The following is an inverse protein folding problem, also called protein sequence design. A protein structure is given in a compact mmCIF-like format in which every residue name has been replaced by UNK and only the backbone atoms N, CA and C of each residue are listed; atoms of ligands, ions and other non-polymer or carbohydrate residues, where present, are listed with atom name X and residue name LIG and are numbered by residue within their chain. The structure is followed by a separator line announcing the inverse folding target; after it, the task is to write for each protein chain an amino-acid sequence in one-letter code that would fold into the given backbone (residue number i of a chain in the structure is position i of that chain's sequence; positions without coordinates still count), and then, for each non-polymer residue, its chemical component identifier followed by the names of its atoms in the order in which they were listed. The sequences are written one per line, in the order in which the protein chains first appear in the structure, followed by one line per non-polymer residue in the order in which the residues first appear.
data_IF_853812363205
#
_entry.id   IF_853812363205
#
_cell.length_a   1.000
_cell.length_b   1.000
_cell.length_c   1.000
_cell.angle_alpha   90.00
_cell.angle_beta   90.00
_cell.angle_gamma   90.00
#
_symmetry.space_group_name_H-M   'P 1'
#
loop_
_entity.id
_entity.type
_entity.pdbx_description
1 polymer ?
#
# COMPACT_ATOMS: atom_id res chain seq x y z
N UNK A 1 -5.61 -39.80 4.67
CA UNK A 1 -5.02 -38.64 4.43
C UNK A 1 -6.18 -37.31 4.83
N UNK A 2 -7.30 -37.39 3.92
CA UNK A 2 -8.50 -35.93 4.33
C UNK A 2 -8.39 -36.29 5.78
N UNK A 3 -8.60 -37.23 6.48
CA UNK A 3 -9.24 -36.71 7.83
C UNK A 3 -8.39 -36.16 8.46
N UNK A 4 -7.09 -36.85 8.13
CA UNK A 4 -6.10 -36.09 9.04
C UNK A 4 -5.69 -34.35 8.50
N UNK A 5 -5.68 -34.17 7.14
CA UNK A 5 -5.98 -32.66 7.04
C UNK A 5 -7.07 -32.13 7.53
N UNK A 6 -8.36 -32.24 8.13
CA UNK A 6 -9.47 -31.60 9.00
C UNK A 6 -9.33 -31.67 10.43
N UNK A 7 -8.38 -33.13 10.81
CA UNK A 7 -7.57 -32.87 12.18
C UNK A 7 -6.76 -31.84 12.51
N UNK A 8 -5.15 -31.65 11.29
CA UNK A 8 -4.64 -30.53 11.81
C UNK A 8 -5.90 -29.04 11.38
N UNK A 9 -6.07 -28.81 10.24
CA UNK A 9 -7.18 -27.73 10.36
C UNK A 9 -8.22 -27.69 11.60
N UNK A 10 -8.68 -28.77 12.36
CA UNK A 10 -9.41 -28.24 13.43
C UNK A 10 -8.08 -27.85 14.53
N UNK A 11 -7.43 -28.06 14.82
CA UNK A 11 -6.41 -28.22 15.74
C UNK A 11 -5.95 -26.90 15.88
N UNK A 12 -5.85 -26.16 14.11
CA UNK A 12 -5.18 -24.51 14.29
C UNK A 12 -6.64 -23.53 14.42
N UNK A 13 -7.21 -23.66 13.75
CA UNK A 13 -9.07 -23.51 13.80
C UNK A 13 -9.59 -23.46 14.84
N UNK A 14 -9.61 -24.24 16.04
CA UNK A 14 -10.27 -24.23 17.34
C UNK A 14 -11.48 -24.93 16.22
N UNK A 15 -11.85 -25.48 15.30
CA UNK A 15 -13.01 -26.54 15.14
C UNK A 15 -13.02 -27.85 15.71
N UNK A 16 -14.51 -28.32 14.93
CA UNK A 16 -14.31 -29.80 15.08
C UNK A 16 -15.74 -30.46 14.15
N UNK A 17 -15.01 -30.35 12.82
CA UNK A 17 -15.15 -30.75 11.76
C UNK A 17 -14.92 -32.29 11.16
N UNK A 18 -16.06 -33.33 10.83
CA UNK A 18 -15.45 -34.50 10.59
C UNK A 18 -16.09 -34.69 8.85
N UNK A 19 -15.17 -35.98 8.46
CA UNK A 19 -15.33 -36.66 7.22
C UNK A 19 -16.92 -36.78 6.83
N UNK A 20 -17.90 -36.83 7.69
CA UNK A 20 -19.09 -37.76 7.30
C UNK A 20 -19.89 -36.23 6.52
N UNK A 21 -21.17 -36.14 5.99
CA UNK A 21 -21.50 -35.49 5.10
C UNK A 21 -22.01 -34.22 5.72
N UNK A 22 -22.32 -34.32 6.68
CA UNK A 22 -22.91 -32.68 7.44
C UNK A 22 -21.32 -32.38 7.80
N UNK A 23 -20.19 -33.13 8.66
CA UNK A 23 -19.24 -32.41 8.64
C UNK A 23 -18.44 -32.00 7.93
N UNK A 24 -18.25 -32.54 6.73
CA UNK A 24 -17.49 -32.31 5.44
C UNK A 24 -17.90 -30.87 4.80
N UNK A 25 -19.74 -30.98 4.60
CA UNK A 25 -20.36 -29.65 4.18
C UNK A 25 -19.67 -28.61 5.14
N UNK A 26 -20.20 -28.37 6.52
CA UNK A 26 -20.17 -27.59 7.42
C UNK A 26 -17.92 -27.29 7.06
N UNK A 27 -16.97 -27.96 7.03
CA UNK A 27 -15.91 -28.18 6.39
C UNK A 27 -15.79 -26.96 5.57
N UNK A 28 -16.65 -27.66 4.34
CA UNK A 28 -15.94 -27.01 2.94
C UNK A 28 -16.63 -25.22 2.66
N UNK A 29 -17.77 -25.28 3.69
CA UNK A 29 -18.51 -23.82 3.62
C UNK A 29 -17.45 -23.09 4.58
N UNK A 30 -16.91 -23.51 5.51
CA UNK A 30 -15.81 -22.61 6.25
C UNK A 30 -14.91 -22.22 5.77
N UNK A 31 -13.71 -23.15 5.01
CA UNK A 31 -12.82 -23.38 4.08
C UNK A 31 -13.24 -22.17 3.06
N UNK A 32 -14.25 -22.47 2.36
CA UNK A 32 -14.59 -21.00 1.55
C UNK A 32 -14.60 -19.45 1.94
N UNK A 33 -14.86 -19.28 3.37
CA UNK A 33 -15.14 -18.06 4.31
C UNK A 33 -13.57 -18.20 4.38
N UNK A 34 -12.83 -18.97 4.94
CA UNK A 34 -11.95 -18.52 5.37
C UNK A 34 -10.29 -18.16 4.65
N UNK A 35 -10.46 -18.84 2.64
CA UNK A 35 -9.87 -18.11 1.89
C UNK A 35 -10.44 -16.67 1.93
N UNK A 36 -11.47 -16.58 1.58
CA UNK A 36 -12.27 -14.82 1.54
C UNK A 36 -11.55 -13.93 2.30
N UNK A 37 -11.51 -14.22 3.78
CA UNK A 37 -10.80 -13.45 4.64
C UNK A 37 -9.90 -13.59 4.92
N UNK A 38 -8.85 -14.39 3.99
CA UNK A 38 -6.96 -14.80 4.23
C UNK A 38 -6.52 -14.85 5.11
N UNK A 39 -7.21 -15.77 5.89
CA UNK A 39 -6.91 -16.92 6.81
C UNK A 39 -6.34 -18.04 6.50
N UNK A 40 -6.33 -18.17 5.08
CA UNK A 40 -5.73 -19.38 3.91
C UNK A 40 -5.06 -18.87 3.21
N UNK A 41 -4.03 -19.08 3.25
CA UNK A 41 -3.00 -18.39 1.82
C UNK A 41 -3.03 -19.14 0.99
N UNK A 42 -2.94 -20.59 0.67
CA UNK A 42 -2.85 -21.50 -0.10
C UNK A 42 -4.21 -22.27 -0.21
N UNK A 43 -4.51 -22.97 -1.04
CA UNK A 43 -5.80 -24.03 -1.09
C UNK A 43 -5.43 -24.80 -1.80
N UNK A 44 -5.43 -26.39 -1.64
CA UNK A 44 -4.26 -27.15 -2.98
C UNK A 44 -6.31 -27.89 -3.26
N UNK A 45 -6.52 -27.79 -4.69
CA UNK A 45 -7.84 -28.18 -4.98
C UNK A 45 -7.57 -29.21 -6.45
N UNK A 46 -8.46 -30.08 -6.44
CA UNK A 46 -8.50 -30.81 -7.73
C UNK A 46 -9.79 -30.53 -8.62
N UNK A 47 -10.73 -30.10 -8.18
CA UNK A 47 -11.92 -29.57 -8.96
C UNK A 47 -13.04 -28.73 -8.00
N UNK A 48 -12.87 -28.60 -6.82
CA UNK A 48 -13.98 -28.13 -5.55
C UNK A 48 -13.13 -26.51 -6.05
N UNK A 49 -13.96 -25.53 -6.13
CA UNK A 49 -14.36 -24.15 -5.71
C UNK A 49 -13.05 -23.66 -7.45
N UNK A 50 -13.21 -24.54 -8.42
CA UNK A 50 -13.04 -23.95 -9.91
C UNK A 50 -14.26 -23.31 -10.68
N UNK A 51 -15.22 -23.78 -9.77
CA UNK A 51 -16.67 -23.26 -10.62
C UNK A 51 -17.25 -22.60 -9.44
N UNK A 52 -17.92 -21.35 -9.67
CA UNK A 52 -18.82 -20.84 -8.20
C UNK A 52 -18.65 -20.26 -7.40
N UNK A 53 -16.88 -20.60 -6.98
CA UNK A 53 -16.29 -19.76 -5.90
C UNK A 53 -16.01 -18.04 -6.50
N UNK A 54 -16.40 -17.49 -5.09
CA UNK A 54 -15.83 -15.88 -5.39
C UNK A 54 -14.88 -15.83 -4.40
N UNK A 55 -13.66 -14.69 -4.65
CA UNK A 55 -13.09 -14.33 -3.91
C UNK A 55 -12.57 -13.18 -4.60
N UNK A 56 -13.28 -11.54 -4.61
CA UNK A 56 -12.31 -10.52 -4.87
C UNK A 56 -10.65 -10.57 -4.79
N UNK A 57 -10.49 -10.68 -3.77
CA UNK A 57 -8.94 -10.69 -3.06
C UNK A 57 -8.20 -11.72 -3.69
N UNK A 58 -8.73 -12.73 -4.40
CA UNK A 58 -7.92 -14.06 -4.73
C UNK A 58 -7.24 -13.42 -6.36
N UNK A 59 -5.69 -13.15 -6.57
CA UNK A 59 -4.98 -13.03 -7.97
C UNK A 59 -4.53 -14.25 -8.53
N UNK A 60 -4.12 -15.24 -7.61
CA UNK A 60 -3.18 -16.11 -8.33
C UNK A 60 -3.66 -17.66 -8.28
N UNK A 61 -3.52 -18.24 -9.59
CA UNK A 61 -4.36 -19.82 -9.72
C UNK A 61 -2.74 -20.68 -9.92
N UNK A 62 -2.15 -21.84 -9.68
CA UNK A 62 -0.77 -21.85 -9.70
C UNK A 62 -1.66 -23.32 -10.42
N UNK A 63 -1.17 -24.21 -11.06
CA UNK A 63 -2.04 -24.89 -12.45
C UNK A 63 -1.12 -26.29 -12.56
N UNK A 64 -1.05 -27.61 -11.91
CA UNK A 64 -0.57 -28.63 -12.33
C UNK A 64 -1.62 -29.05 -12.80
N UNK A 65 -2.42 -29.10 -13.80
CA UNK A 65 -3.91 -29.93 -14.75
C UNK A 65 -4.01 -29.46 -15.92
N UNK A 66 -4.32 -30.91 -17.03
CA UNK A 66 -4.59 -30.60 -18.15
C UNK A 66 -6.48 -29.75 -18.36
N UNK A 67 -6.09 -28.35 -18.20
CA UNK A 67 -7.12 -27.91 -18.19
C UNK A 67 -7.49 -27.44 -19.57
N UNK A 68 -8.78 -27.61 -19.98
CA UNK A 68 -9.59 -27.59 -21.53
C UNK A 68 -10.65 -26.48 -21.61
N UNK A 69 -10.90 -25.95 -22.92
CA UNK A 69 -11.38 -25.06 -23.37
C UNK A 69 -12.83 -24.46 -22.30
N UNK A 70 -13.95 -24.95 -21.85
CA UNK A 70 -14.87 -23.93 -20.90
C UNK A 70 -14.21 -24.06 -19.64
N UNK A 71 -13.79 -25.38 -19.40
CA UNK A 71 -13.36 -25.12 -17.80
C UNK A 71 -11.96 -24.82 -17.88
N UNK A 72 -11.24 -24.51 -18.72
CA UNK A 72 -9.98 -23.44 -18.33
C UNK A 72 -10.57 -22.37 -18.19
N UNK A 73 -10.96 -21.58 -19.06
CA UNK A 73 -11.61 -20.19 -18.80
C UNK A 73 -12.66 -19.89 -17.77
N UNK A 74 -13.18 -21.13 -17.11
CA UNK A 74 -13.70 -20.92 -15.80
C UNK A 74 -13.12 -20.89 -14.34
N UNK A 75 -11.73 -21.47 -14.61
CA UNK A 75 -10.82 -21.98 -13.33
C UNK A 75 -10.04 -20.70 -13.54
N UNK A 76 -10.14 -20.07 -14.83
CA UNK A 76 -8.96 -18.63 -14.93
C UNK A 76 -9.71 -17.67 -14.12
N UNK A 77 -11.08 -17.43 -14.47
CA UNK A 77 -11.86 -16.40 -13.83
C UNK A 77 -12.18 -16.58 -12.84
N UNK A 78 -11.67 -17.24 -11.65
CA UNK A 78 -11.30 -17.72 -10.50
C UNK A 78 -10.79 -15.99 -10.01
N UNK A 79 -9.38 -15.46 -10.91
CA UNK A 79 -8.48 -14.51 -10.43
C UNK A 79 -8.64 -12.93 -10.92
N UNK A 80 -9.90 -12.95 -11.95
CA UNK A 80 -9.81 -11.38 -12.47
C UNK A 80 -11.11 -10.84 -11.77
N UNK A 81 -11.43 -11.46 -10.85
CA UNK A 81 -12.25 -10.24 -10.45
C UNK A 81 -12.15 -9.09 -9.81
N UNK A 82 -12.57 -7.96 -9.94
CA UNK A 82 -12.41 -6.30 -9.75
C UNK A 82 -11.84 -6.36 -8.26
N UNK A 83 -10.92 -5.22 -8.07
CA UNK A 83 -10.94 -5.30 -6.55
C UNK A 83 -10.48 -3.69 -6.49
N UNK A 84 -9.53 -3.60 -6.37
CA UNK A 84 -8.77 -1.95 -6.60
C UNK A 84 -8.23 -1.72 -7.55
N UNK A 85 -7.67 -0.49 -7.51
CA UNK A 85 -6.10 -0.25 -8.41
C UNK A 85 -4.99 -1.49 -8.35
N UNK A 86 -5.05 -1.84 -6.88
CA UNK A 86 -3.36 -2.61 -7.15
C UNK A 86 -3.82 -4.05 -7.74
N UNK A 87 -4.70 -4.65 -8.15
CA UNK A 87 -5.05 -5.71 -8.61
C UNK A 87 -5.50 -5.71 -10.18
N UNK A 88 -4.64 -5.46 -11.05
CA UNK A 88 -4.50 -5.21 -12.55
C UNK A 88 -5.65 -6.37 -13.10
N UNK A 89 -5.03 -7.52 -12.93
CA UNK A 89 -5.26 -8.64 -13.38
C UNK A 89 -5.17 -9.88 -12.78
N UNK A 90 -5.52 -10.98 -13.19
CA UNK A 90 -5.22 -12.28 -12.49
C UNK A 90 -3.91 -12.94 -13.00
N UNK A 91 -3.25 -13.06 -11.96
CA UNK A 91 -1.87 -14.30 -12.55
C UNK A 91 -2.22 -16.03 -12.64
N UNK A 92 -2.03 -16.53 -13.86
CA UNK A 92 -1.85 -17.44 -13.82
C UNK A 92 -0.73 -18.40 -14.32
N UNK A 93 -0.36 -19.43 -13.05
CA UNK A 93 0.94 -20.07 -13.13
C UNK A 93 0.67 -21.21 -13.41
N UNK A 94 1.57 -21.42 -14.77
CA UNK A 94 0.88 -22.95 -15.49
C UNK A 94 2.67 -23.80 -15.44
N UNK A 95 2.39 -24.89 -14.88
CA UNK A 95 3.39 -25.98 -14.34
C UNK A 95 3.29 -27.05 -15.63
N UNK A 96 2.48 -26.98 -16.59
CA UNK A 96 2.20 -27.81 -18.36
C UNK A 96 1.85 -26.59 -19.22
N UNK A 97 2.15 -27.02 -19.77
CA UNK A 97 2.08 -25.88 -21.65
C UNK A 97 0.47 -26.11 -21.64
N UNK A 98 -0.37 -25.08 -21.86
CA UNK A 98 -1.64 -24.81 -21.34
C UNK A 98 -1.41 -23.30 -22.09
N UNK A 99 0.00 -23.22 -22.80
CA UNK A 99 -1.07 -21.83 -24.29
C UNK A 99 -1.39 -22.01 -24.99
N UNK A 100 -1.42 -23.25 -25.82
CA UNK A 100 -2.23 -23.35 -26.93
C UNK A 100 -3.38 -23.46 -26.75
N UNK A 101 -3.14 -24.18 -25.12
CA UNK A 101 -5.19 -24.85 -25.34
C UNK A 101 -5.62 -23.60 -24.37
N UNK A 102 -5.10 -22.36 -23.69
CA UNK A 102 -5.67 -20.70 -23.68
C UNK A 102 -5.78 -20.85 -24.85
N UNK A 103 -4.84 -20.72 -25.81
CA UNK A 103 -5.03 -19.68 -27.02
C UNK A 103 -6.68 -20.18 -27.60
N UNK A 104 -6.44 -21.68 -27.69
CA UNK A 104 -8.18 -22.15 -28.56
C UNK A 104 -9.15 -22.00 -27.73
N UNK A 105 -9.19 -22.09 -26.60
CA UNK A 105 -10.34 -21.77 -25.67
C UNK A 105 -10.93 -20.45 -25.73
N UNK A 106 -10.03 -19.34 -25.99
CA UNK A 106 -10.15 -17.78 -25.94
C UNK A 106 -11.10 -17.83 -27.70
N UNK A 107 -10.32 -18.40 -28.84
CA UNK A 107 -10.79 -18.34 -30.04
C UNK A 107 -12.27 -18.80 -30.24
N UNK A 108 -12.46 -19.97 -29.42
CA UNK A 108 -13.14 -20.45 -29.45
C UNK A 108 -14.63 -19.87 -28.82
N UNK A 109 -14.53 -19.11 -28.05
CA UNK A 109 -15.26 -18.15 -27.33
C UNK A 109 -15.50 -16.48 -27.65
N UNK A 110 -14.66 -16.33 -28.72
CA UNK A 110 -14.25 -14.35 -29.32
C UNK A 110 -14.02 -14.79 -30.50
N UNK A 111 -13.16 -13.60 -30.92
CA UNK A 111 -12.29 -13.68 -32.77
C UNK A 111 -11.33 -13.59 -32.23
N UNK A 112 -10.43 -13.50 -33.64
CA UNK A 112 -9.13 -13.22 -33.41
C UNK A 112 -8.32 -12.09 -33.13
N UNK A 113 -8.96 -11.01 -32.59
CA UNK A 113 -8.95 -10.06 -31.83
C UNK A 113 -8.53 -9.86 -30.30
N UNK A 114 -9.33 -11.23 -29.97
CA UNK A 114 -10.30 -11.49 -28.52
C UNK A 114 -8.77 -11.62 -27.97
N UNK A 115 -7.78 -12.63 -27.99
CA UNK A 115 -6.50 -12.83 -27.72
C UNK A 115 -5.53 -11.53 -27.32
N UNK A 116 -5.65 -10.51 -28.24
CA UNK A 116 -4.71 -9.21 -27.43
C UNK A 116 -5.65 -8.02 -26.31
N UNK A 117 -7.15 -8.35 -26.45
CA UNK A 117 -7.72 -8.25 -25.34
C UNK A 117 -7.95 -8.82 -24.22
N UNK A 118 -7.92 -10.48 -24.15
CA UNK A 118 -7.96 -11.20 -22.73
C UNK A 118 -6.79 -11.02 -22.37
N UNK A 119 -5.27 -11.40 -22.58
CA UNK A 119 -4.07 -11.81 -22.09
C UNK A 119 -3.32 -10.48 -21.85
N UNK A 120 -2.45 -10.04 -20.90
CA UNK A 120 -1.69 -9.44 -21.13
C UNK A 120 -1.17 -9.44 -21.99
N UNK A 121 -0.29 -7.77 -22.08
CA UNK A 121 1.01 -7.45 -22.44
C UNK A 121 2.45 -8.05 -22.20
N UNK A 122 3.43 -8.44 -23.00
CA UNK A 122 4.65 -9.12 -22.77
C UNK A 122 5.33 -8.25 -21.68
N UNK A 123 6.32 -9.00 -20.75
CA UNK A 123 7.37 -8.45 -20.33
C UNK A 123 7.75 -6.85 -21.14
N UNK A 124 8.21 -7.40 -22.02
CA UNK A 124 8.81 -6.11 -22.84
C UNK A 124 8.55 -5.36 -23.12
N UNK A 125 6.70 -5.28 -23.87
CA UNK A 125 6.03 -4.97 -24.01
C UNK A 125 6.29 -3.41 -22.89
N UNK A 126 6.02 -3.86 -21.90
CA UNK A 126 5.80 -3.27 -20.41
C UNK A 126 6.95 -2.19 -20.13
N UNK A 127 8.17 -2.86 -20.44
CA UNK A 127 9.26 -2.33 -20.11
C UNK A 127 9.98 -1.11 -21.37
N UNK A 128 9.21 -1.26 -22.80
CA UNK A 128 9.89 -0.42 -23.72
C UNK A 128 8.73 0.45 -24.56
N UNK A 129 7.11 0.00 -23.95
CA UNK A 129 6.23 1.14 -24.00
C UNK A 129 5.76 0.21 -25.36
N UNK A 130 4.05 0.31 -25.60
CA UNK A 130 3.74 -0.53 -27.08
C UNK A 130 2.11 0.46 -27.07
N UNK A 131 1.85 0.40 -28.46
CA UNK A 131 0.51 0.89 -29.02
C UNK A 131 -1.12 0.01 -28.22
N UNK A 132 -1.68 0.51 -28.01
CA UNK A 132 -3.18 -0.20 -27.29
C UNK A 132 -3.90 -0.79 -28.71
N UNK A 133 -3.70 -1.67 -28.97
CA UNK A 133 -4.81 -1.71 -30.29
C UNK A 133 -6.34 -1.45 -30.12
N UNK A 134 -6.79 -1.57 -29.04
CA UNK A 134 -8.32 -1.28 -28.81
C UNK A 134 -8.54 0.45 -27.97
N UNK A 135 -7.70 1.18 -28.17
CA UNK A 135 -7.33 2.73 -28.30
C UNK A 135 -6.75 3.36 -29.13
N UNK A 136 -5.88 2.62 -29.84
CA UNK A 136 -4.75 3.19 -30.88
C UNK A 136 -3.87 4.05 -29.74
N UNK A 137 -4.19 4.54 -28.29
CA UNK A 137 -3.35 5.19 -27.62
C UNK A 137 -1.82 4.57 -27.35
N UNK A 138 -0.54 5.01 -27.93
CA UNK A 138 0.58 5.15 -27.30
C UNK A 138 0.77 4.92 -25.34
N UNK A 139 1.13 3.82 -25.02
CA UNK A 139 1.70 4.09 -23.48
C UNK A 139 3.15 3.89 -23.57
N UNK A 140 3.83 4.15 -23.11
CA UNK A 140 5.11 4.95 -22.44
C UNK A 140 5.47 3.06 -22.00
N UNK A 141 6.96 2.85 -21.99
CA UNK A 141 7.39 1.98 -21.05
C UNK A 141 7.51 2.77 -19.66
N UNK A 142 8.22 1.32 -18.96
CA UNK A 142 8.94 1.75 -18.02
C UNK A 142 10.28 2.52 -17.61
N UNK A 143 10.90 1.87 -19.04
CA UNK A 143 12.30 3.06 -19.55
C UNK A 143 12.36 3.84 -19.94
N UNK A 144 11.66 4.16 -20.42
CA UNK A 144 10.94 5.53 -20.88
C UNK A 144 10.58 6.76 -20.08
N UNK A 145 9.48 6.18 -19.41
CA UNK A 145 9.27 6.62 -17.49
C UNK A 145 9.94 7.39 -16.88
N UNK A 146 10.78 6.59 -16.57
CA UNK A 146 11.96 6.68 -15.45
C UNK A 146 13.24 7.51 -16.00
N UNK A 147 13.03 7.34 -17.40
CA UNK A 147 14.29 7.95 -18.05
C UNK A 147 13.96 9.77 -17.46
N UNK A 148 12.61 9.87 -18.45
CA UNK A 148 11.92 10.98 -18.09
C UNK A 148 12.08 11.59 -16.60
N UNK A 149 11.76 10.47 -15.73
CA UNK A 149 11.77 11.23 -13.85
C UNK A 149 13.12 11.63 -13.55
N UNK A 150 13.96 10.73 -14.48
CA UNK A 150 15.46 11.01 -13.70
C UNK A 150 16.09 12.79 -14.36
N UNK A 151 15.55 12.89 -15.97
CA UNK A 151 15.70 13.61 -16.72
C UNK A 151 15.34 15.18 -15.93
N UNK A 152 13.69 15.21 -15.69
CA UNK A 152 12.62 16.28 -15.83
C UNK A 152 13.11 16.69 -14.27
N UNK A 153 12.87 15.40 -13.34
CA UNK A 153 12.99 15.50 -11.63
C UNK A 153 13.91 15.15 -11.15
N UNK A 154 15.20 15.67 -11.35
CA UNK A 154 16.32 14.86 -10.89
C UNK A 154 16.57 15.30 -9.14
N UNK A 155 16.00 16.17 -8.94
CA UNK A 155 15.62 16.42 -7.45
C UNK A 155 14.31 16.60 -7.14
N UNK A 156 13.60 15.48 -6.80
CA UNK A 156 12.20 16.28 -6.50
C UNK A 156 11.80 17.00 -5.52
N UNK A 157 12.62 17.02 -4.46
CA UNK A 157 12.21 17.63 -3.00
C UNK A 157 12.55 19.48 -3.54
N UNK A 158 12.68 19.87 -4.83
CA UNK A 158 13.23 21.29 -5.06
C UNK A 158 11.90 21.80 -6.22
N UNK A 159 10.76 21.11 -6.57
CA UNK A 159 9.64 21.41 -7.31
C UNK A 159 8.53 22.14 -6.35
N UNK A 160 9.26 23.33 -7.05
CA UNK A 160 8.03 24.99 -6.34
C UNK A 160 7.31 25.25 -7.51
N UNK A 161 7.36 25.25 -8.73
CA UNK A 161 6.17 25.78 -9.39
C UNK A 161 5.08 24.68 -9.47
N UNK A 162 3.96 25.04 -9.73
CA UNK A 162 2.67 24.69 -9.96
C UNK A 162 2.55 23.52 -10.97
N UNK A 163 3.00 24.40 -12.13
CA UNK A 163 2.98 23.41 -13.59
C UNK A 163 3.94 22.48 -13.15
N UNK A 164 4.75 22.64 -12.66
CA UNK A 164 5.96 21.11 -12.13
C UNK A 164 5.81 20.25 -11.47
N UNK A 165 4.78 20.73 -10.77
CA UNK A 165 4.10 19.50 -9.40
C UNK A 165 3.14 18.84 -9.64
N UNK A 166 1.97 19.94 -11.01
CA UNK A 166 1.13 18.59 -12.48
C UNK A 166 1.54 17.98 -13.20
N UNK A 167 2.93 18.36 -13.10
CA UNK A 167 3.72 17.15 -14.19
C UNK A 167 4.26 16.05 -13.66
N UNK A 168 5.04 16.59 -12.72
CA UNK A 168 5.27 15.41 -12.08
C UNK A 168 4.64 14.28 -11.08
N UNK A 169 3.43 15.00 -10.88
CA UNK A 169 2.28 14.41 -10.34
C UNK A 169 1.57 13.20 -11.56
N UNK A 170 1.65 13.85 -12.64
CA UNK A 170 1.17 12.46 -13.63
C UNK A 170 2.04 12.01 -13.77
N UNK A 171 3.67 12.16 -14.21
CA UNK A 171 4.46 11.34 -14.34
C UNK A 171 5.07 10.12 -13.12
N UNK A 172 5.01 10.49 -11.94
CA UNK A 172 5.17 9.46 -10.76
C UNK A 172 3.67 8.80 -10.83
N UNK A 173 2.90 8.99 -11.21
CA UNK A 173 1.53 8.27 -10.57
C UNK A 173 1.33 6.96 -12.30
N UNK A 174 2.10 7.52 -13.35
CA UNK A 174 2.32 6.72 -14.59
C UNK A 174 3.72 5.84 -14.17
N UNK A 175 4.43 5.88 -13.47
CA UNK A 175 5.36 5.04 -12.97
C UNK A 175 4.90 3.84 -11.74
N UNK A 176 3.99 4.88 -10.91
CA UNK A 176 3.34 3.86 -9.97
C UNK A 176 2.46 2.65 -10.87
N UNK A 177 1.78 2.96 -11.70
CA UNK A 177 1.08 1.86 -12.34
C UNK A 177 1.74 1.00 -13.34
N UNK A 178 2.52 1.69 -14.60
CA UNK A 178 3.97 0.84 -14.61
C UNK A 178 4.30 -0.23 -13.99
N UNK A 179 5.05 0.29 -12.35
CA UNK A 179 5.51 -0.66 -11.55
C UNK A 179 4.70 -1.78 -11.07
N UNK A 180 3.77 -1.24 -10.63
CA UNK A 180 2.66 -2.23 -10.14
C UNK A 180 2.23 -3.43 -11.07
N UNK A 181 2.51 -2.97 -12.15
CA UNK A 181 2.19 -4.30 -13.22
C UNK A 181 3.13 -5.28 -13.19
N UNK A 182 4.40 -4.30 -13.71
CA UNK A 182 5.76 -5.49 -13.48
C UNK A 182 6.41 -6.22 -12.53
N UNK A 183 5.45 -5.79 -11.22
CA UNK A 183 5.78 -6.86 -10.16
C UNK A 183 5.44 -7.74 -10.27
N UNK A 184 4.28 -8.45 -10.86
CA UNK A 184 3.62 -9.66 -11.09
C UNK A 184 4.79 -10.71 -12.64
N UNK A 185 5.51 -9.61 -13.38
CA UNK A 185 6.66 -10.53 -13.82
C UNK A 185 8.03 -11.15 -13.27
N UNK A 186 8.45 -12.12 -13.46
CA UNK A 186 9.33 -12.79 -13.48
C UNK A 186 10.66 -12.36 -13.11
N UNK A 187 10.91 -11.39 -14.59
CA UNK A 187 12.18 -10.70 -14.28
C UNK A 187 11.97 -9.67 -14.22
N UNK A 188 11.01 -9.25 -13.56
CA UNK A 188 10.84 -7.72 -12.92
C UNK A 188 11.35 -8.19 -11.04
N UNK A 189 10.58 -9.14 -11.01
CA UNK A 189 11.32 -9.32 -9.64
C UNK A 189 12.91 -9.52 -9.69
N UNK A 190 13.51 -10.53 -9.98
CA UNK A 190 14.59 -10.46 -10.30
C UNK A 190 15.42 -9.28 -10.46
N UNK A 191 15.20 -8.50 -11.15
CA UNK A 191 15.68 -7.22 -11.70
C UNK A 191 15.88 -6.59 -10.23
N UNK A 192 14.86 -6.02 -9.55
CA UNK A 192 14.52 -5.82 -8.24
C UNK A 192 15.72 -6.59 -6.77
N UNK A 193 15.74 -7.89 -6.90
CA UNK A 193 16.24 -8.04 -6.28
C UNK A 193 18.16 -8.40 -6.66
N UNK A 194 18.36 -8.28 -7.96
CA UNK A 194 19.86 -7.98 -8.51
C UNK A 194 20.14 -6.50 -7.39
N UNK A 195 19.42 -5.67 -6.85
CA UNK A 195 19.26 -4.39 -6.55
C UNK A 195 20.03 -4.68 -5.28
N UNK A 196 19.91 -5.74 -4.47
CA UNK A 196 20.46 -5.38 -3.07
C UNK A 196 21.67 -6.19 -2.45
N UNK A 197 21.71 -7.56 -3.85
CA UNK A 197 22.51 -8.23 -3.65
C UNK A 197 23.98 -7.71 -3.58
N UNK A 198 24.93 -8.34 -3.36
CA UNK A 198 26.53 -7.90 -2.96
C UNK A 198 27.01 -8.79 -4.49
N UNK A 199 27.03 -7.53 -5.63
CA UNK A 199 27.66 -8.22 -6.57
C UNK A 199 29.12 -8.58 -7.07
N UNK A 200 30.11 -8.45 -5.72
CA UNK A 200 31.39 -8.51 -5.26
C UNK A 200 31.84 -10.19 -5.20
N UNK A 201 30.48 -10.65 -4.55
CA UNK A 201 30.15 -11.67 -3.70
C UNK A 201 30.14 -12.88 -4.98
N UNK A 202 30.99 -13.75 -5.39
CA UNK A 202 30.74 -14.84 -6.29
C UNK A 202 29.92 -16.04 -6.16
N UNK A 203 29.64 -15.80 -5.01
CA UNK A 203 29.04 -16.92 -4.43
C UNK A 203 27.16 -16.41 -4.08
N UNK A 204 27.06 -15.13 -3.52
CA UNK A 204 26.15 -14.83 -3.63
C UNK A 204 25.49 -14.32 -5.24
N UNK A 205 26.11 -13.85 -6.23
CA UNK A 205 25.77 -14.01 -7.35
C UNK A 205 25.68 -15.45 -8.09
N UNK A 206 26.41 -16.36 -7.76
CA UNK A 206 25.74 -17.88 -7.71
C UNK A 206 24.13 -18.41 -7.31
N UNK A 207 24.31 -18.10 -6.22
CA UNK A 207 22.82 -18.33 -4.79
C UNK A 207 21.69 -17.54 -6.09
N UNK A 208 22.03 -16.54 -6.54
CA UNK A 208 21.27 -15.38 -7.19
C UNK A 208 20.86 -16.00 -8.15
N UNK A 209 21.57 -16.67 -9.06
CA UNK A 209 21.32 -17.22 -10.50
C UNK A 209 20.28 -18.99 -10.49
N UNK A 210 20.88 -19.31 -9.61
CA UNK A 210 20.19 -20.81 -9.09
C UNK A 210 18.54 -20.18 -8.67
N UNK A 211 18.36 -19.22 -7.48
CA UNK A 211 17.20 -19.08 -7.35
C UNK A 211 16.03 -18.56 -8.20
N UNK A 212 16.90 -17.43 -8.83
CA UNK A 212 16.00 -16.82 -10.05
C UNK A 212 16.34 -17.58 -11.67
N UNK A 213 17.02 -18.59 -11.46
CA UNK A 213 17.24 -19.74 -12.76
C UNK A 213 17.88 -18.90 -14.30
N UNK A 214 18.33 -18.32 -13.87
CA UNK A 214 19.03 -17.20 -14.61
C UNK A 214 20.28 -17.89 -15.76
N UNK A 215 20.59 -17.72 -17.03
CA UNK A 215 21.71 -17.71 -17.56
C UNK A 215 22.55 -16.64 -16.99
N UNK A 216 24.29 -17.02 -17.54
CA UNK A 216 24.97 -15.57 -17.38
C UNK A 216 24.53 -14.64 -18.76
N UNK A 217 23.99 -14.73 -19.53
CA UNK A 217 23.69 -14.03 -20.57
C UNK A 217 21.99 -13.13 -20.09
N UNK A 218 20.85 -13.88 -19.50
CA UNK A 218 19.97 -13.22 -18.64
C UNK A 218 20.50 -12.35 -17.51
N UNK A 219 21.64 -12.83 -17.04
CA UNK A 219 21.88 -12.06 -15.79
C UNK A 219 22.82 -10.42 -16.48
N UNK A 220 23.52 -10.73 -17.32
CA UNK A 220 24.17 -9.66 -18.22
C UNK A 220 23.07 -8.90 -18.93
N UNK A 221 21.49 -9.33 -19.26
CA UNK A 221 21.03 -8.23 -19.91
C UNK A 221 20.15 -7.61 -18.54
N UNK A 222 19.74 -8.22 -17.53
CA UNK A 222 19.36 -7.64 -16.35
C UNK A 222 20.42 -6.60 -15.77
N UNK A 223 21.50 -6.72 -16.09
CA UNK A 223 22.67 -5.74 -15.24
C UNK A 223 22.68 -4.26 -16.19
N UNK A 224 22.27 -4.16 -17.72
CA UNK A 224 22.04 -2.98 -18.70
C UNK A 224 20.56 -2.37 -18.11
N UNK A 225 20.00 -2.99 -17.48
CA UNK A 225 19.28 -2.45 -17.17
C UNK A 225 18.74 -1.58 -15.85
N UNK A 226 18.84 -0.37 -16.42
CA UNK A 226 18.98 0.91 -15.49
C UNK A 226 17.45 1.44 -14.50
N UNK A 227 17.62 1.17 -13.09
CA UNK A 227 16.48 1.28 -11.55
C UNK A 227 16.97 2.25 -10.78
N UNK A 228 16.20 3.14 -10.88
CA UNK A 228 16.51 3.99 -9.62
C UNK A 228 16.41 3.87 -8.23
N UNK A 229 17.11 4.08 -7.54
CA UNK A 229 17.59 3.42 -5.95
C UNK A 229 16.27 4.03 -5.85
N UNK A 230 16.52 2.62 -4.37
CA UNK A 230 15.25 2.79 -3.48
C UNK A 230 15.01 4.28 -2.88
N UNK A 231 16.16 4.74 -2.32
CA UNK A 231 16.24 6.15 -1.84
C UNK A 231 15.55 7.11 -2.79
N UNK A 232 16.27 7.23 -4.19
CA UNK A 232 15.17 7.74 -5.10
C UNK A 232 13.85 8.17 -5.16
N UNK A 233 13.20 6.47 -5.35
CA UNK A 233 11.91 6.31 -5.22
C UNK A 233 10.96 6.65 -3.95
N UNK A 234 11.98 6.63 -3.18
CA UNK A 234 11.17 6.97 -2.04
C UNK A 234 11.13 8.75 -1.52
N UNK A 235 12.32 9.32 -2.39
CA UNK A 235 12.21 10.82 -1.98
C UNK A 235 11.01 11.31 -3.35
N UNK A 236 10.91 10.94 -4.77
CA UNK A 236 10.00 10.80 -5.20
C UNK A 236 8.30 10.61 -4.76
N UNK A 237 8.38 9.59 -3.72
CA UNK A 237 7.11 9.40 -2.95
C UNK A 237 6.48 10.47 -2.04
N UNK A 238 7.72 10.94 -1.85
CA UNK A 238 7.36 12.20 -0.44
C UNK A 238 7.30 13.03 -1.05
N UNK A 239 7.77 13.30 -2.13
CA UNK A 239 7.22 14.49 -3.16
C UNK A 239 6.28 14.36 -3.48
N UNK A 240 5.53 13.11 -4.24
CA UNK A 240 4.25 13.24 -4.54
C UNK A 240 2.73 13.28 -3.53
N UNK A 241 3.25 12.48 -2.22
CA UNK A 241 2.33 12.61 -1.00
C UNK A 241 2.38 14.32 -0.65
N UNK A 242 3.52 15.33 -0.57
CA UNK A 242 3.65 16.28 -0.44
C UNK A 242 2.52 17.18 -1.26
N UNK A 243 2.61 16.41 -2.95
CA UNK A 243 2.54 17.73 -3.90
C UNK A 243 0.54 17.54 -3.45
N UNK A 244 0.28 15.89 -3.50
CA UNK A 244 -1.05 15.55 -2.99
C UNK A 244 -1.72 16.33 -1.98
N UNK A 245 -1.20 16.19 -0.30
CA UNK A 245 -1.71 16.83 0.09
C UNK A 245 -1.39 18.71 0.30
N UNK A 246 -0.51 19.57 -0.27
CA UNK A 246 -0.73 20.63 -0.87
C UNK A 246 -2.17 20.97 -1.65
N UNK A 247 -2.30 20.36 -2.44
CA UNK A 247 -3.65 20.38 -3.15
C UNK A 247 -4.73 20.03 -2.53
N UNK A 248 -4.65 19.26 -1.60
CA UNK A 248 -5.87 18.66 -0.85
C UNK A 248 -6.47 20.13 0.19
N UNK A 249 -5.38 20.63 0.61
CA UNK A 249 -5.04 22.30 1.73
C UNK A 249 -6.09 23.47 0.42
N UNK A 250 -5.10 23.55 -0.56
CA UNK A 250 -5.77 24.69 -1.48
C UNK A 250 -7.18 24.73 -2.06
N UNK A 251 -7.32 23.38 -2.51
CA UNK A 251 -9.17 23.35 -2.87
C UNK A 251 -9.98 23.40 -1.46
N UNK A 252 -9.23 23.67 -0.38
CA UNK A 252 -10.50 24.53 0.66
C UNK A 252 -10.56 25.70 0.58
N UNK A 253 -11.82 26.42 -0.40
CA UNK A 253 -12.69 27.47 -0.36
C UNK A 253 -12.41 29.00 -1.03
N UNK A 254 -10.89 29.26 -0.42
CA UNK A 254 -10.40 31.01 -0.78
C UNK A 254 -9.31 30.82 -2.02
N UNK A 255 -8.66 29.89 -2.06
CA UNK A 255 -7.28 30.13 -2.65
C UNK A 255 -7.79 29.26 -4.23
N UNK A 256 -8.94 28.62 -4.37
CA UNK A 256 -8.95 28.25 -6.06
C UNK A 256 -9.33 29.20 -6.85
N UNK A 257 -9.77 30.43 -6.43
CA UNK A 257 -9.50 31.45 -7.87
C UNK A 257 -8.05 31.97 -7.89
N UNK A 258 -7.12 31.73 -7.20
CA UNK A 258 -5.59 31.86 -7.33
C UNK A 258 -5.31 31.23 -8.18
N UNK A 259 -5.32 29.97 -8.65
CA UNK A 259 -4.56 28.96 -8.96
C UNK A 259 -4.41 29.33 -10.46
N UNK A 260 -3.62 29.23 -11.13
CA UNK A 260 -3.48 28.95 -13.04
C UNK A 260 -3.21 27.75 -13.86
N UNK A 261 -3.18 26.87 -13.25
CA UNK A 261 -3.00 25.76 -13.49
C UNK A 261 -4.30 24.57 -12.74
N UNK A 262 -5.20 24.15 -14.04
CA UNK A 262 -6.46 23.27 -13.98
C UNK A 262 -5.20 21.67 -13.37
N UNK A 263 -6.18 20.86 -12.00
CA UNK A 263 -6.17 20.25 -11.79
C UNK A 263 -6.70 18.70 -11.87
N UNK A 264 -7.73 19.47 -12.84
CA UNK A 264 -9.03 18.11 -12.84
C UNK A 264 -8.44 17.23 -13.41
N UNK A 265 -7.86 17.07 -14.74
CA UNK A 265 -7.28 15.57 -15.39
C UNK A 265 -5.73 15.26 -14.50
N UNK A 266 -5.88 15.54 -13.01
CA UNK A 266 -4.75 14.28 -12.43
C UNK A 266 -5.57 13.74 -11.40
N UNK A 267 -5.45 12.44 -11.46
CA UNK A 267 -5.49 11.06 -10.69
C UNK A 267 -4.69 10.97 -9.56
N UNK A 268 -4.82 11.07 -8.73
CA UNK A 268 -3.46 10.57 -7.88
C UNK A 268 -3.96 8.85 -7.57
N UNK A 269 -3.14 8.71 -7.32
CA UNK A 269 -2.52 6.59 -6.97
C UNK A 269 -2.51 6.49 -5.70
N UNK A 270 -3.55 6.59 -4.94
CA UNK A 270 -4.18 6.46 -3.53
C UNK A 270 -4.35 5.03 -3.31
N UNK A 271 -4.54 3.83 -3.81
CA UNK A 271 -4.57 2.53 -3.19
C UNK A 271 -2.89 2.28 -3.89
N UNK A 272 -2.39 2.74 -4.77
CA UNK A 272 -1.00 2.61 -5.06
C UNK A 272 -0.22 2.56 -4.15
N UNK A 273 0.11 3.48 -3.47
CA UNK A 273 0.59 4.20 -2.27
C UNK A 273 0.46 3.27 -0.74
N UNK A 274 -1.12 3.14 -0.74
CA UNK A 274 -1.68 2.30 0.63
C UNK A 274 -0.91 0.75 0.45
N UNK A 275 -0.93 -0.06 -0.80
CA UNK A 275 -0.55 -1.15 -0.51
C UNK A 275 0.95 -1.05 -0.31
N UNK A 276 1.72 -0.11 -0.56
CA UNK A 276 2.89 0.15 0.27
C UNK A 276 3.41 0.66 1.39
N UNK A 277 2.41 0.39 1.95
CA UNK A 277 2.90 1.74 3.73
C UNK A 277 3.49 0.42 4.18
N UNK A 278 4.33 1.26 4.84
CA UNK A 278 5.15 0.57 5.86
C UNK A 278 4.57 0.64 6.93
N UNK A 279 4.76 -0.32 7.70
CA UNK A 279 3.95 -0.09 9.09
C UNK A 279 4.84 0.18 10.23
N UNK A 280 4.18 1.01 11.86
CA UNK A 280 4.53 1.68 12.23
C UNK A 280 5.71 1.15 12.74
N UNK A 281 5.42 -0.23 13.27
CA UNK A 281 6.37 -1.35 14.15
C UNK A 281 7.87 -1.71 13.45
N UNK A 282 7.79 -1.44 12.19
CA UNK A 282 8.95 -1.45 11.05
C UNK A 282 9.61 -0.49 10.90
N UNK A 283 8.69 0.78 11.32
CA UNK A 283 9.69 2.01 10.98
C UNK A 283 10.46 1.80 11.86
N UNK A 284 10.00 1.71 13.78
CA UNK A 284 10.40 1.93 15.36
C UNK A 284 11.62 0.36 15.23
N UNK A 285 11.35 -0.79 14.38
CA UNK A 285 12.59 -1.73 14.28
C UNK A 285 13.70 -1.17 13.67
N UNK A 286 13.74 -0.29 12.63
CA UNK A 286 14.69 0.57 11.82
C UNK A 286 15.20 1.41 12.60
N UNK A 287 14.58 1.82 13.64
CA UNK A 287 15.03 3.15 14.07
C UNK A 287 16.19 2.56 15.16
N UNK A 288 15.42 1.50 15.84
CA UNK A 288 16.27 0.35 16.69
C UNK A 288 17.92 0.16 16.20
N UNK A 289 17.58 -0.87 14.87
CA UNK A 289 18.56 -1.08 14.06
C UNK A 289 19.43 -0.35 14.25
N UNK A 290 19.35 1.01 13.22
CA UNK A 290 20.33 2.31 13.03
C UNK A 290 20.94 2.86 13.65
N UNK A 291 19.81 2.98 14.77
CA UNK A 291 21.19 3.43 16.45
C UNK A 291 21.99 2.33 16.95
N UNK A 292 21.90 1.42 16.96
CA UNK A 292 22.56 0.07 17.52
C UNK A 292 24.07 0.38 16.34
N UNK A 293 23.86 0.84 14.80
CA UNK A 293 24.90 1.21 13.65
C UNK A 293 25.89 1.92 14.01
N UNK A 294 25.48 2.81 15.24
CA UNK A 294 26.49 4.06 16.27
C UNK A 294 26.26 5.31 14.65
N UNK A 295 24.78 5.45 14.36
CA UNK A 295 24.59 6.82 13.70
C UNK A 295 24.07 7.87 14.78
N UNK A 296 24.39 9.05 13.95
CA UNK A 296 23.89 9.97 15.21
C UNK A 296 22.43 10.49 15.23
N UNK A 297 22.15 11.00 16.60
CA UNK A 297 20.74 11.05 16.18
C UNK A 297 19.74 12.07 15.32
N UNK A 298 20.69 13.25 14.75
CA UNK A 298 20.48 13.69 13.41
C UNK A 298 20.10 13.29 12.44
N UNK A 299 21.19 12.06 11.80
CA UNK A 299 21.13 11.44 10.76
C UNK A 299 20.04 10.04 10.97
N UNK A 300 19.66 9.60 12.06
CA UNK A 300 18.62 9.01 12.29
C UNK A 300 17.14 9.67 11.95
N UNK A 301 16.84 10.92 12.42
CA UNK A 301 15.96 11.66 12.25
C UNK A 301 15.63 11.97 11.23
N UNK A 302 16.79 12.25 9.94
CA UNK A 302 16.62 12.28 8.60
C UNK A 302 16.09 11.23 7.68
N UNK A 303 16.84 9.84 8.47
CA UNK A 303 16.49 8.69 7.29
C UNK A 303 14.65 8.34 7.98
N UNK A 304 14.69 8.15 8.68
CA UNK A 304 12.92 8.07 9.62
C UNK A 304 12.04 9.60 9.21
N UNK A 305 12.26 10.42 8.73
CA UNK A 305 11.31 11.56 8.11
C UNK A 305 11.18 10.96 6.77
N UNK A 306 12.64 10.80 6.46
CA UNK A 306 11.98 10.35 4.41
C UNK A 306 10.97 9.25 4.76
N UNK A 307 11.36 8.08 5.34
CA UNK A 307 10.37 7.54 5.90
C UNK A 307 8.78 7.39 5.88
N UNK A 308 8.71 8.06 6.99
CA UNK A 308 7.46 8.42 7.44
C UNK A 308 6.85 9.65 5.92
N UNK A 309 7.48 10.25 5.50
CA UNK A 309 6.76 11.01 4.54
C UNK A 309 6.14 10.69 3.79
N UNK A 310 7.16 9.31 2.86
CA UNK A 310 7.08 8.15 2.05
C UNK A 310 5.44 7.40 2.14
N UNK A 311 5.46 7.33 3.10
CA UNK A 311 4.30 6.37 3.94
C UNK A 311 2.83 7.60 4.04
N UNK A 312 1.65 7.21 3.41
CA UNK A 312 0.68 8.10 3.67
C UNK A 312 0.21 8.04 4.93
N UNK A 313 -0.21 7.16 5.61
CA UNK A 313 -1.14 6.97 6.72
C UNK A 313 0.06 7.18 8.02
N UNK A 314 1.72 7.10 8.35
CA UNK A 314 2.01 7.91 8.82
C UNK A 314 2.63 9.37 9.01
N UNK A 315 2.53 10.21 8.22
CA UNK A 315 2.76 11.48 7.83
C UNK A 315 2.72 12.48 9.18
N UNK A 316 1.50 12.02 9.57
CA UNK A 316 0.56 12.95 10.98
C UNK A 316 1.51 12.70 11.86
N UNK A 317 2.52 11.67 12.70
CA UNK A 317 3.27 10.92 13.54
C UNK A 317 4.52 11.31 13.06
N UNK A 318 4.97 12.28 12.40
CA UNK A 318 6.01 12.70 12.21
C UNK A 318 7.18 13.21 13.39
N UNK A 319 6.50 14.07 13.67
CA UNK A 319 6.49 15.30 14.36
C UNK A 319 6.89 13.91 16.35
N UNK A 320 5.83 13.53 16.69
CA UNK A 320 5.49 12.46 17.87
C UNK A 320 6.85 11.47 17.44
N UNK A 321 7.51 11.01 16.16
CA UNK A 321 8.32 10.42 16.30
C UNK A 321 10.33 10.49 16.34
N UNK A 322 9.69 11.73 15.75
CA UNK A 322 11.12 12.60 15.57
C UNK A 322 11.33 13.08 17.88
N UNK A 323 9.87 13.78 17.79
CA UNK A 323 9.87 13.79 19.52
C UNK A 323 10.55 12.95 20.18
N UNK A 324 10.16 11.33 20.20
CA UNK A 324 10.49 10.57 20.89
C UNK A 324 12.00 9.97 20.73
N UNK A 325 12.61 9.83 19.51
CA UNK A 325 14.46 10.23 18.90
C UNK A 325 14.80 11.03 19.93
N UNK A 326 14.33 12.67 19.89
CA UNK A 326 14.87 12.88 20.84
C UNK A 326 15.03 13.10 22.45
N UNK A 327 14.06 12.82 22.33
CA UNK A 327 13.44 12.50 23.89
C UNK A 327 13.66 11.06 24.83
N UNK A 328 13.91 10.10 24.20
CA UNK A 328 14.22 9.51 24.52
C UNK A 328 15.64 8.58 24.62
N UNK A 329 15.91 7.70 26.15
CA UNK A 329 17.42 7.43 25.35
C UNK A 329 17.68 5.69 24.72
N UNK A 330 18.09 5.58 23.55
CA UNK A 330 17.90 4.84 22.59
C UNK A 330 18.92 3.98 22.65
N UNK A 331 19.79 4.35 23.48
CA UNK A 331 21.03 3.45 23.80
C UNK A 331 20.64 2.27 24.70
N UNK A 332 19.49 2.79 25.90
CA UNK A 332 19.27 1.90 26.59
C UNK A 332 18.41 0.75 26.61
N UNK A 333 17.75 1.05 25.26
CA UNK A 333 16.80 0.16 24.49
C UNK A 333 17.73 -1.09 24.31
N UNK A 334 16.96 -2.51 24.77
CA UNK A 334 17.60 -3.74 24.52
C UNK A 334 17.31 -4.49 23.45
N UNK A 335 15.98 -4.50 22.94
CA UNK A 335 15.61 -5.33 22.18
C UNK A 335 14.29 -4.42 21.11
N UNK A 336 14.12 -5.04 20.50
CA UNK A 336 12.73 -4.74 19.64
C UNK A 336 11.60 -4.55 20.09
N UNK A 337 11.08 -5.21 20.73
CA UNK A 337 9.86 -5.40 21.48
C UNK A 337 9.81 -4.20 22.74
N UNK A 338 11.23 -3.83 22.77
CA UNK A 338 10.79 -2.65 24.04
C UNK A 338 11.01 -1.29 23.01
N UNK A 339 11.45 -1.18 22.59
CA UNK A 339 11.39 0.39 21.54
C UNK A 339 9.73 0.40 21.08
N UNK A 340 8.87 -0.79 20.77
CA UNK A 340 7.36 -0.76 20.48
C UNK A 340 7.09 -0.22 21.75
N UNK A 341 7.35 -0.75 22.64
CA UNK A 341 6.08 -0.16 24.24
C UNK A 341 6.60 1.14 24.90
N UNK A 342 7.93 1.16 24.57
CA UNK A 342 8.46 2.53 24.93
C UNK A 342 8.01 3.64 24.22
N UNK A 343 7.71 3.19 22.99
CA UNK A 343 7.09 4.39 21.57
C UNK A 343 5.76 4.56 22.37
N UNK A 344 4.98 3.78 22.76
CA UNK A 344 3.65 4.04 23.04
C UNK A 344 3.01 4.72 23.91
N UNK A 345 4.43 3.90 24.82
CA UNK A 345 4.02 4.59 26.41
C UNK A 345 4.36 6.04 26.22
N UNK A 346 5.59 6.29 25.75
CA UNK A 346 5.67 7.87 25.43
C UNK A 346 4.57 8.41 24.86
N UNK A 347 3.79 8.05 23.41
CA UNK A 347 3.10 8.48 22.85
C UNK A 347 1.64 8.40 23.69
N UNK A 348 1.42 7.87 24.44
CA UNK A 348 0.50 8.12 25.18
C UNK A 348 0.35 9.11 26.19
N UNK A 349 1.43 9.08 26.90
CA UNK A 349 1.94 10.58 27.51
C UNK A 349 1.89 11.95 26.67
N UNK A 350 1.95 12.01 25.47
CA UNK A 350 1.97 13.12 24.53
C UNK A 350 0.59 13.04 24.30
N UNK A 351 0.14 12.30 23.94
CA UNK A 351 -1.43 12.15 23.66
C UNK A 351 -2.57 13.03 24.73
N UNK A 352 -2.42 12.41 25.78
CA UNK A 352 -2.83 13.17 27.09
C UNK A 352 -2.49 14.76 27.10
N UNK A 353 -0.88 15.35 26.67
CA UNK A 353 -0.32 16.47 27.10
C UNK A 353 -1.78 17.21 26.47
N UNK A 354 -1.47 16.79 24.98
CA UNK A 354 -1.69 17.80 23.92
C UNK A 354 -3.27 17.82 24.06
N UNK A 355 -4.08 16.60 24.46
CA UNK A 355 -5.48 16.67 24.24
C UNK A 355 -6.08 18.09 25.39
N UNK A 356 -5.02 17.81 26.16
CA UNK A 356 -5.11 19.45 27.10
C UNK A 356 -4.95 20.67 26.96
N UNK A 357 -3.70 20.71 26.43
CA UNK A 357 -3.39 21.92 25.60
C UNK A 357 -4.31 22.38 24.27
N UNK A 358 -5.06 21.20 23.94
CA UNK A 358 -6.31 21.66 23.02
C UNK A 358 -7.21 22.23 23.53
N UNK A 359 -7.89 21.63 24.53
CA UNK A 359 -8.87 21.97 25.73
C UNK A 359 -9.37 23.13 25.77
N UNK A 360 -7.87 23.45 26.68
CA UNK A 360 -7.54 24.44 27.22
C UNK A 360 -7.09 26.21 26.57
N UNK A 361 -6.40 25.33 24.62
CA UNK A 361 -6.11 26.45 24.05
C UNK A 361 -7.40 26.87 23.66
N UNK A 362 -8.42 26.27 23.20
CA UNK A 362 -9.61 26.69 22.68
C UNK A 362 -10.98 26.87 23.36
N UNK A 363 -10.96 26.80 25.14
CA UNK A 363 -11.55 27.24 25.74
C UNK A 363 -12.81 25.71 25.70
N UNK A 364 -12.50 24.94 25.29
CA UNK A 364 -13.48 23.27 24.80
C UNK A 364 -14.19 23.39 26.49
N UNK A 365 -15.12 22.42 26.56
CA UNK A 365 -15.76 22.28 27.74
C UNK A 365 -14.96 20.61 27.84
N UNK A 366 -14.49 21.02 29.05
CA UNK A 366 -13.71 19.52 28.92
C UNK A 366 -14.04 18.45 28.85
N UNK A 367 -14.59 17.71 29.63
CA UNK A 367 -15.92 16.39 29.58
C UNK A 367 -16.51 16.34 27.91
N UNK A 368 -16.91 17.09 27.78
CA UNK A 368 -17.63 17.20 26.32
C UNK A 368 -16.41 16.47 25.41
N UNK A 369 -15.61 17.40 25.49
CA UNK A 369 -14.41 17.24 24.23
C UNK A 369 -13.37 15.88 24.98
N UNK A 370 -13.37 15.74 25.87
CA UNK A 370 -12.54 14.29 26.16
C UNK A 370 -13.61 13.20 25.64
N UNK A 371 -15.06 13.09 25.87
CA UNK A 371 -15.14 11.92 25.44
C UNK A 371 -15.39 12.36 23.52
N UNK A 372 -15.48 13.42 23.18
CA UNK A 372 -15.78 13.14 21.46
C UNK A 372 -13.98 13.16 21.18
N UNK A 373 -13.08 13.41 21.98
CA UNK A 373 -11.36 12.97 21.24
C UNK A 373 -11.95 11.41 21.17
N UNK A 374 -11.48 10.61 22.50
CA UNK A 374 -12.12 9.81 22.78
C UNK A 374 -12.64 8.72 22.05
N UNK A 375 -13.81 9.31 21.17
CA UNK A 375 -14.74 8.63 20.29
C UNK A 375 -14.26 8.74 19.12
N UNK A 376 -13.87 10.07 18.56
CA UNK A 376 -12.57 10.12 17.06
C UNK A 376 -11.66 9.14 17.10
N UNK A 377 -10.76 9.21 17.94
CA UNK A 377 -9.90 8.06 18.13
C UNK A 377 -9.90 6.81 18.09
N UNK A 378 -10.99 6.36 18.67
CA UNK A 378 -11.63 4.73 18.32
C UNK A 378 -12.01 4.34 17.02
N UNK A 379 -12.93 5.66 16.19
CA UNK A 379 -13.43 5.68 14.91
C UNK A 379 -12.64 5.77 13.81
N UNK A 380 -11.25 6.25 14.55
CA UNK A 380 -10.01 6.87 13.99
C UNK A 380 -10.20 8.26 12.79
N UNK A 381 -11.26 8.28 12.84
CA UNK A 381 -11.09 9.74 12.14
C UNK A 381 -12.52 10.95 13.13
N UNK A 382 -12.29 12.14 13.15
CA UNK A 382 -13.40 13.40 13.38
C UNK A 382 -14.36 13.01 12.59
N UNK A 383 -15.71 13.49 12.95
CA UNK A 383 -16.75 13.37 11.99
C UNK A 383 -17.95 14.97 12.65
N UNK A 384 -17.88 15.54 11.77
CA UNK A 384 -18.68 17.18 11.77
C UNK A 384 -20.07 16.99 11.82
N UNK A 385 -20.55 15.53 11.18
CA UNK A 385 -21.83 15.10 11.59
C UNK A 385 -22.14 14.59 12.94
N UNK A 386 -23.65 15.01 13.61
CA UNK A 386 -24.28 14.84 14.83
C UNK A 386 -23.94 16.24 15.62
N UNK A 387 -24.36 15.58 17.11
CA UNK A 387 -24.02 17.20 18.15
C UNK A 387 -22.76 16.94 18.86
N UNK A 388 -21.98 16.24 19.19
CA UNK A 388 -20.92 16.17 20.06
C UNK A 388 -19.93 16.95 19.82
N UNK A 389 -19.55 17.16 18.46
CA UNK A 389 -18.86 18.22 18.36
C UNK A 389 -19.38 19.62 18.79
N UNK A 390 -20.15 19.84 18.38
CA UNK A 390 -21.43 20.92 19.21
C UNK A 390 -21.16 21.74 20.34
N UNK A 391 -21.31 20.28 21.20
CA UNK A 391 -21.44 20.39 22.05
C UNK A 391 -20.12 20.36 23.46
N UNK A 392 -18.86 20.07 22.66
CA UNK A 392 -17.55 20.43 22.63
C UNK A 392 -17.48 22.00 22.73
N UNK A 393 -18.13 23.21 22.11
CA UNK A 393 -18.12 24.76 22.25
C UNK A 393 -18.01 25.04 23.45
N UNK A 394 -17.22 26.42 23.37
CA UNK A 394 -18.16 26.76 24.35
C UNK A 394 -19.48 27.87 24.46
N UNK A 395 -20.15 28.20 25.08
CA UNK A 395 -21.19 28.74 25.20
C UNK A 395 -21.09 30.18 24.32
N UNK A 396 -21.69 29.94 22.87
CA UNK A 396 -21.81 30.94 21.97
C UNK A 396 -23.14 30.46 21.41
N UNK A 397 -24.02 31.64 20.93
CA UNK A 397 -25.07 31.23 20.31
C UNK A 397 -24.68 31.02 18.59
N UNK A 398 -25.52 29.96 18.05
CA UNK A 398 -25.03 29.26 16.90
C UNK A 398 -25.39 30.05 15.67
N UNK A 399 -26.14 31.86 15.86
CA UNK A 399 -26.68 33.03 15.06
C UNK A 399 -24.87 33.81 15.22
N UNK A 400 -24.07 33.21 16.17
CA UNK A 400 -23.11 34.38 15.83
C UNK A 400 -22.24 34.11 15.00
N UNK A 401 -21.78 35.11 13.95
CA UNK A 401 -21.26 34.65 12.89
C UNK A 401 -19.82 34.29 12.77
N UNK A 402 -19.21 34.40 14.15
CA UNK A 402 -17.76 33.53 14.32
C UNK A 402 -18.11 32.31 14.99
N UNK A 403 -19.67 31.86 15.23
CA UNK A 403 -19.80 30.24 15.62
C UNK A 403 -19.33 29.24 14.83
N UNK A 404 -19.59 29.65 13.17
CA UNK A 404 -18.97 28.27 12.35
C UNK A 404 -17.48 28.68 12.12
N UNK A 405 -16.84 29.72 11.77
CA UNK A 405 -15.78 29.58 11.76
C UNK A 405 -14.62 29.06 12.93
N UNK A 406 -15.27 29.53 14.10
CA UNK A 406 -14.74 28.58 16.30
C UNK A 406 -14.92 26.76 15.39
N UNK A 407 -16.33 26.79 15.39
CA UNK A 407 -16.53 25.31 14.98
C UNK A 407 -15.46 24.50 14.22
N UNK A 408 -15.41 24.95 12.97
CA UNK A 408 -14.71 24.49 11.46
C UNK A 408 -13.10 24.70 12.11
N UNK A 409 -12.72 25.55 13.06
CA UNK A 409 -11.01 25.49 13.65
C UNK A 409 -10.74 24.66 14.60
N UNK A 410 -11.91 24.33 15.23
CA UNK A 410 -11.57 23.31 16.85
C UNK A 410 -11.75 22.12 15.67
N UNK A 411 -12.41 21.90 15.04
CA UNK A 411 -13.02 20.71 14.21
C UNK A 411 -11.67 20.38 13.37
N UNK A 412 -11.07 21.11 12.69
CA UNK A 412 -9.58 21.19 12.15
C UNK A 412 -8.44 20.22 13.04
N UNK A 413 -8.43 21.13 14.17
CA UNK A 413 -7.62 20.94 15.15
C UNK A 413 -7.82 19.51 16.00
N UNK A 414 -8.72 19.22 15.77
CA UNK A 414 -9.35 18.20 16.48
C UNK A 414 -9.18 17.01 15.48
N UNK A 415 -9.21 16.73 13.87
CA UNK A 415 -9.17 16.06 13.19
C UNK A 415 -7.41 15.48 13.26
N UNK A 416 -6.65 17.22 13.07
CA UNK A 416 -5.21 17.44 13.26
C UNK A 416 -4.31 16.24 14.37
N UNK A 417 -5.18 16.26 15.40
CA UNK A 417 -4.99 15.68 16.32
C UNK A 417 -5.47 13.73 16.44
N UNK A 418 -6.19 13.78 15.87
CA UNK A 418 -6.97 12.08 15.78
C UNK A 418 -5.78 11.97 14.72
N UNK A 419 -5.65 12.41 13.63
CA UNK A 419 -4.67 11.99 12.45
C UNK A 419 -3.29 11.45 13.39
N UNK A 420 -2.90 12.28 13.93
CA UNK A 420 -1.25 12.05 14.83
C UNK A 420 -1.14 10.57 15.96
N UNK A 421 -2.61 10.74 16.41
CA UNK A 421 -2.41 9.70 17.41
C UNK A 421 -3.31 8.42 17.28
N UNK A 422 -3.89 8.25 15.98
CA UNK A 422 -4.69 7.16 15.40
C UNK A 422 -3.55 5.67 16.06
N UNK A 423 -3.95 4.92 16.37
CA UNK A 423 -3.89 3.48 16.57
C UNK A 423 -2.54 3.81 17.77
N UNK A 424 -3.04 4.25 18.32
CA UNK A 424 -1.97 5.04 19.48
C UNK A 424 -2.47 4.20 20.72
N UNK A 425 -3.67 4.39 21.30
CA UNK A 425 -4.25 4.05 22.51
C UNK A 425 -4.84 4.21 23.47
N UNK A 426 -4.98 3.98 24.47
CA UNK A 426 -4.86 4.73 25.60
C UNK A 426 -5.83 5.61 26.15
N UNK A 427 -5.64 6.49 27.23
CA UNK A 427 -7.04 6.87 27.98
C UNK A 427 -6.90 8.39 27.99
N UNK A 428 -7.24 9.44 27.49
CA UNK A 428 -7.18 11.01 27.62
C UNK A 428 -8.30 11.22 28.66
#
# INVERSE_FOLDING_TARGET
FLDTAIGNYNALFKTNFSVDGNGFQNYYRDLAKRVISKEIDLLIVVGMFLTGFDAPTLNTLFVDKNLRYHGLLQAYSRTNRIYDATKTFGNIVTFRDLEQATIDAITLFGDKNTKNVVLEKSYTEYMQGFTDLLTGQARRGFVEVVTELEQRFPNPDAIVLEKDKKDFAKLFGEYLRVENVLQNYDEFASLKALQTIDRSDPEAVKTFKEEHYLSDADLATLQTIHIPSERKIQDYRSTYNDIRDWLRREKSAEEQAKSTVDWNDVVFEVDLLRSQEINLDYILELIFEQNKKNKSKGELIEEVRRLIRASLGNRAKESLIVDFINQTNLDAIGDKATIIDEFFTFAQAEQAREAEELIRSEDLIADAARRYILASLKREYASENGTELNATLPKMSPLNPQYKTKKQSVFQKISAFVEKFKGVGGQI
#
